data_IF_171328265305
#
_entry.id   IF_171328265305
#
_cell.length_a   1.000
_cell.length_b   1.000
_cell.length_c   1.000
_cell.angle_alpha   90.00
_cell.angle_beta   90.00
_cell.angle_gamma   90.00
#
_symmetry.space_group_name_H-M   'P 1'
#
loop_
_entity.id
_entity.type
_entity.pdbx_description
1 polymer ?
#
# COMPACT_ATOMS: atom_id res chain seq x y z
N UNK A 1 -12.57 -12.09 15.72
CA UNK A 1 -10.97 -12.33 16.00
C UNK A 1 -11.04 -10.77 17.26
N UNK A 2 -10.45 -11.23 18.39
CA UNK A 2 -10.36 -10.22 19.15
C UNK A 2 -9.08 -9.44 19.29
N UNK A 3 -8.85 -7.81 19.21
CA UNK A 3 -8.02 -7.23 19.17
C UNK A 3 -7.44 -7.03 20.91
N UNK A 4 -6.29 -7.14 20.43
CA UNK A 4 -5.49 -6.43 21.60
C UNK A 4 -5.15 -5.08 21.98
N UNK A 5 -5.28 -4.43 23.41
CA UNK A 5 -5.31 -2.88 23.38
C UNK A 5 -4.61 -2.22 22.46
N UNK A 6 -3.16 -2.41 22.39
CA UNK A 6 -2.10 -1.95 21.34
C UNK A 6 -2.78 -2.09 20.13
N UNK A 7 -3.05 -3.07 19.69
CA UNK A 7 -3.44 -3.37 18.53
C UNK A 7 -4.47 -2.48 17.88
N UNK A 8 -5.81 -2.13 18.95
CA UNK A 8 -6.32 -1.30 18.47
C UNK A 8 -5.92 0.45 18.41
N UNK A 9 -4.85 1.14 19.38
CA UNK A 9 -4.79 2.20 19.36
C UNK A 9 -3.85 2.08 18.16
N UNK A 10 -2.89 1.10 17.61
CA UNK A 10 -2.10 1.57 16.21
C UNK A 10 -3.75 1.65 15.35
N UNK A 11 -3.97 1.13 15.05
CA UNK A 11 -5.38 1.13 14.01
C UNK A 11 -5.97 1.97 14.29
N UNK A 12 -6.54 2.82 14.88
CA UNK A 12 -7.17 4.10 15.53
C UNK A 12 -6.23 5.21 15.23
N UNK A 13 -5.42 4.92 15.50
CA UNK A 13 -4.11 6.18 14.89
C UNK A 13 -3.80 5.94 13.63
N UNK A 14 -4.01 5.03 12.91
CA UNK A 14 -3.55 4.68 11.09
C UNK A 14 -4.85 5.64 10.99
N UNK A 15 -6.05 5.10 11.01
CA UNK A 15 -7.05 5.35 10.52
C UNK A 15 -7.69 7.42 10.59
N UNK A 16 -6.74 7.76 11.76
CA UNK A 16 -6.69 9.54 12.02
C UNK A 16 -5.91 9.57 10.59
N UNK A 17 -4.59 9.43 10.60
CA UNK A 17 -3.63 9.82 9.43
C UNK A 17 -4.14 9.45 8.76
N UNK A 18 -4.82 8.35 8.09
CA UNK A 18 -5.25 8.25 6.77
C UNK A 18 -6.44 8.90 6.27
N UNK A 19 -7.64 9.10 7.36
CA UNK A 19 -8.46 10.38 6.93
C UNK A 19 -8.07 11.77 6.68
N UNK A 20 -7.11 12.64 7.57
CA UNK A 20 -6.39 13.87 7.73
C UNK A 20 -5.40 13.85 6.30
N UNK A 21 -4.75 11.99 5.82
CA UNK A 21 -4.26 12.75 4.68
C UNK A 21 -4.68 12.40 2.97
N UNK A 22 -6.24 12.18 3.33
CA UNK A 22 -6.60 12.36 2.06
C UNK A 22 -7.49 13.73 2.03
N UNK A 23 -7.78 14.45 3.61
CA UNK A 23 -8.49 15.65 3.86
C UNK A 23 -7.28 16.42 2.95
N UNK A 24 -6.07 16.40 3.48
CA UNK A 24 -4.86 17.08 3.12
C UNK A 24 -4.90 17.18 1.56
N UNK A 25 -4.60 15.45 1.18
CA UNK A 25 -4.72 15.40 -0.50
C UNK A 25 -5.55 16.03 -0.91
N UNK A 26 -7.15 16.06 -0.78
CA UNK A 26 -7.47 16.73 -1.64
C UNK A 26 -7.98 18.45 -1.60
N UNK A 27 -7.49 19.22 -0.30
CA UNK A 27 -7.35 20.10 -0.51
C UNK A 27 -5.96 20.89 -1.60
N UNK A 28 -5.04 20.10 -1.45
CA UNK A 28 -3.99 20.16 -2.62
C UNK A 28 -4.12 20.08 -3.88
N UNK A 29 -4.64 19.33 -4.15
CA UNK A 29 -5.31 18.79 -5.58
C UNK A 29 -6.66 19.75 -6.04
N UNK A 30 -7.31 20.41 -5.32
CA UNK A 30 -7.64 21.79 -5.35
C UNK A 30 -6.91 22.83 -5.42
N UNK A 31 -6.02 22.87 -4.80
CA UNK A 31 -4.79 24.62 -4.83
C UNK A 31 -4.28 23.78 -6.40
N UNK A 32 -3.71 22.80 -6.01
CA UNK A 32 -3.09 22.71 -7.50
C UNK A 32 -3.44 22.97 -8.97
N UNK A 33 -5.07 22.60 -9.52
CA UNK A 33 -5.59 23.26 -10.29
C UNK A 33 -5.46 24.63 -10.40
N UNK A 34 -5.32 25.71 -9.74
CA UNK A 34 -5.53 27.03 -9.59
C UNK A 34 -4.20 27.34 -9.95
N UNK A 35 -2.85 26.96 -9.69
CA UNK A 35 -1.52 27.24 -9.79
C UNK A 35 -1.06 26.77 -11.19
N UNK A 36 -0.12 27.81 -11.35
CA UNK A 36 0.54 27.46 -12.75
C UNK A 36 1.35 26.11 -12.77
N UNK A 37 1.78 25.68 -13.87
CA UNK A 37 2.33 24.32 -14.17
C UNK A 37 3.82 24.20 -12.96
N UNK A 38 4.79 25.10 -13.29
CA UNK A 38 6.38 25.38 -13.00
C UNK A 38 6.06 25.73 -11.39
N UNK A 39 4.74 25.85 -10.60
CA UNK A 39 4.49 25.86 -8.99
C UNK A 39 3.99 24.65 -8.32
N UNK A 40 3.54 23.70 -9.51
CA UNK A 40 2.41 22.48 -9.07
C UNK A 40 3.35 21.73 -8.10
N UNK A 41 4.94 21.66 -8.36
CA UNK A 41 5.87 20.94 -7.83
C UNK A 41 6.31 21.12 -6.12
N UNK A 42 5.77 22.38 -5.69
CA UNK A 42 5.66 22.88 -4.20
C UNK A 42 5.40 22.46 -3.50
N UNK A 43 4.04 21.68 -3.92
CA UNK A 43 3.05 21.55 -3.13
C UNK A 43 3.52 19.99 -2.50
N UNK A 44 3.81 20.27 -1.37
CA UNK A 44 4.17 18.79 -0.51
C UNK A 44 2.72 18.70 0.60
N UNK A 45 1.77 18.18 0.49
CA UNK A 45 0.09 17.72 0.67
C UNK A 45 0.96 16.67 2.07
N UNK A 46 2.19 15.78 1.93
CA UNK A 46 2.71 14.83 3.07
C UNK A 46 3.09 15.35 4.45
N UNK A 47 4.05 16.61 3.93
CA UNK A 47 4.28 17.59 4.58
C UNK A 47 3.62 17.86 5.35
N UNK A 48 2.67 18.55 5.03
CA UNK A 48 1.77 19.26 5.60
C UNK A 48 0.84 18.48 6.71
N UNK A 49 0.02 17.20 6.30
CA UNK A 49 -0.59 16.01 7.07
C UNK A 49 0.41 15.36 8.52
N UNK A 50 1.88 15.21 8.04
CA UNK A 50 2.59 14.74 8.96
C UNK A 50 2.27 15.99 10.44
N UNK A 51 2.44 17.71 9.60
CA UNK A 51 2.93 18.44 10.79
C UNK A 51 1.51 18.79 11.41
N UNK A 52 0.16 18.29 10.51
CA UNK A 52 -1.21 18.44 10.75
C UNK A 52 -1.25 17.50 12.28
N UNK A 53 -0.77 16.27 11.78
CA UNK A 53 -1.21 14.87 12.74
C UNK A 53 -0.18 14.86 14.15
N UNK A 54 0.76 16.39 14.38
CA UNK A 54 1.86 15.94 15.27
C UNK A 54 3.01 15.62 15.16
N UNK A 55 3.36 14.53 13.83
CA UNK A 55 4.14 13.97 13.76
C UNK A 55 5.64 14.04 13.04
N UNK A 56 6.53 14.47 13.33
CA UNK A 56 7.65 14.21 12.83
C UNK A 56 7.76 13.77 11.06
N UNK A 57 7.77 14.99 10.74
CA UNK A 57 8.13 14.70 9.02
C UNK A 57 9.91 14.46 8.68
N UNK A 58 10.37 13.44 8.07
CA UNK A 58 11.76 13.40 8.24
C UNK A 58 12.26 12.95 6.68
N UNK A 59 11.02 12.89 6.04
CA UNK A 59 10.88 12.35 4.27
C UNK A 59 10.22 13.15 3.34
N UNK A 60 11.30 13.61 2.27
CA UNK A 60 10.88 14.36 0.97
C UNK A 60 11.09 13.65 -0.01
N UNK A 61 10.77 12.23 -0.24
CA UNK A 61 10.42 11.23 -1.22
C UNK A 61 9.39 11.17 -2.15
N UNK A 62 10.00 11.23 -3.12
CA UNK A 62 8.95 11.62 -4.10
C UNK A 62 8.93 9.99 -4.79
N UNK A 63 7.79 9.60 -6.01
CA UNK A 63 7.67 8.31 -6.20
C UNK A 63 8.33 8.59 -7.36
N UNK A 64 8.49 7.89 -8.87
CA UNK A 64 9.11 7.93 -10.31
C UNK A 64 8.41 9.15 -11.08
N UNK A 65 7.25 9.22 -10.57
CA UNK A 65 6.26 10.96 -11.37
C UNK A 65 6.77 11.78 -10.33
N UNK A 66 7.61 12.03 -9.70
CA UNK A 66 8.15 13.30 -8.37
C UNK A 66 6.82 13.88 -7.98
N UNK A 67 5.89 12.59 -7.45
CA UNK A 67 5.08 12.71 -6.36
C UNK A 67 5.20 12.55 -5.20
N UNK A 68 4.69 13.18 -3.97
CA UNK A 68 4.99 13.46 -2.75
C UNK A 68 4.11 12.26 -2.26
N UNK A 69 4.57 10.83 -1.67
CA UNK A 69 3.62 10.10 -1.16
C UNK A 69 4.13 9.69 0.61
N UNK A 70 3.25 9.62 1.47
CA UNK A 70 3.51 9.23 3.13
C UNK A 70 4.28 8.10 3.27
N UNK A 71 5.07 7.72 3.68
CA UNK A 71 6.04 6.98 4.73
C UNK A 71 5.45 6.68 6.24
N UNK A 72 4.69 4.90 6.40
CA UNK A 72 5.13 5.20 7.83
C UNK A 72 5.28 3.62 8.12
N UNK A 73 5.84 4.22 9.25
CA UNK A 73 6.99 2.80 10.17
C UNK A 73 5.81 2.41 11.56
N UNK A 74 5.65 1.30 11.35
CA UNK A 74 5.23 0.54 12.57
C UNK A 74 5.74 -0.30 13.68
N UNK A 75 6.37 0.31 14.89
CA UNK A 75 7.20 -0.62 15.64
C UNK A 75 6.26 -1.90 16.05
N UNK A 76 6.29 -3.05 15.88
CA UNK A 76 5.49 -3.90 16.39
C UNK A 76 6.39 -5.14 17.07
N UNK A 77 6.38 -5.21 18.48
CA UNK A 77 7.12 -6.56 18.88
C UNK A 77 7.04 -7.94 17.92
N UNK A 78 7.91 -8.69 18.24
CA UNK A 78 8.00 -10.15 17.64
C UNK A 78 6.24 -10.93 18.76
N UNK A 79 5.44 -11.64 17.45
CA UNK A 79 4.50 -12.15 17.99
C UNK A 79 2.97 -11.36 18.13
N UNK A 80 3.37 -10.08 17.83
CA UNK A 80 2.09 -8.70 18.03
C UNK A 80 1.48 -8.37 17.32
N UNK A 81 1.40 -9.87 16.44
CA UNK A 81 0.89 -9.37 15.30
C UNK A 81 0.62 -8.99 13.78
N UNK A 82 2.19 -8.67 13.69
CA UNK A 82 2.72 -7.81 12.81
C UNK A 82 1.72 -8.03 10.92
N UNK A 83 1.36 -9.45 10.75
CA UNK A 83 0.44 -9.57 9.68
C UNK A 83 -0.63 -9.02 9.21
N UNK A 84 -1.42 -9.17 11.06
CA UNK A 84 -2.85 -8.44 11.09
C UNK A 84 -3.03 -7.07 10.91
N UNK A 85 -2.10 -6.46 11.25
CA UNK A 85 -2.32 -5.24 11.44
C UNK A 85 -1.32 -4.75 9.93
N UNK A 86 -0.92 -5.45 8.98
CA UNK A 86 -0.35 -5.02 7.80
C UNK A 86 -1.58 -5.31 7.16
N UNK A 87 -2.77 -6.41 7.36
CA UNK A 87 -4.03 -6.39 6.90
C UNK A 87 -4.93 -5.39 7.09
N UNK A 88 -5.09 -4.98 8.17
CA UNK A 88 -5.65 -3.70 8.92
C UNK A 88 -5.40 -2.35 8.15
N UNK A 89 -4.11 -1.82 7.86
CA UNK A 89 -3.60 -0.90 7.33
C UNK A 89 -4.05 -0.80 5.66
N UNK A 90 -3.72 -1.50 5.07
CA UNK A 90 -4.63 -1.94 3.99
C UNK A 90 -5.79 -1.58 3.96
N UNK A 91 -6.69 -2.60 4.70
CA UNK A 91 -8.13 -1.89 4.73
C UNK A 91 -8.76 -0.74 4.77
N UNK A 92 -8.19 -0.10 5.77
CA UNK A 92 -7.92 1.00 6.08
C UNK A 92 -7.46 1.91 5.08
N UNK A 93 -6.37 2.19 4.51
CA UNK A 93 -5.99 2.68 3.39
C UNK A 93 -6.79 2.62 2.00
N UNK A 94 -7.73 1.80 1.89
CA UNK A 94 -8.46 1.36 1.28
C UNK A 94 -10.00 2.24 1.36
N UNK A 95 -10.41 1.91 2.85
CA UNK A 95 -11.74 2.57 2.65
C UNK A 95 -11.37 4.72 2.77
N UNK A 96 -10.64 4.86 3.73
CA UNK A 96 -10.24 6.13 4.29
C UNK A 96 -9.56 7.25 3.39
N UNK A 97 -8.48 6.46 2.96
CA UNK A 97 -7.58 7.06 1.88
C UNK A 97 -7.61 6.86 0.44
N UNK A 98 -7.74 5.80 -0.06
CA UNK A 98 -7.94 5.78 -1.46
C UNK A 98 -9.43 5.68 -1.94
N UNK A 99 -10.43 5.51 -0.78
CA UNK A 99 -11.85 5.67 -1.51
C UNK A 99 -12.34 4.41 -2.72
N UNK A 100 -11.54 3.29 -2.79
CA UNK A 100 -11.50 2.88 -4.06
C UNK A 100 -11.83 1.03 -3.34
N UNK A 101 -12.33 0.13 -3.82
CA UNK A 101 -11.91 -1.50 -3.89
C UNK A 101 -10.74 -2.11 -4.89
N UNK A 102 -10.45 -1.78 -5.39
CA UNK A 102 -9.80 -2.42 -6.34
C UNK A 102 -7.90 -1.50 -6.22
N UNK A 103 -6.99 -2.11 -7.01
CA UNK A 103 -5.78 -1.75 -6.27
C UNK A 103 -4.44 -2.13 -6.55
N UNK A 104 -3.35 -2.11 -6.41
CA UNK A 104 -1.97 -3.08 -6.33
C UNK A 104 -1.49 -2.74 -4.96
N UNK A 105 -1.14 -3.66 -4.13
CA UNK A 105 -0.49 -3.83 -3.06
C UNK A 105 0.98 -4.93 -3.35
N UNK A 106 1.53 -4.10 -2.96
CA UNK A 106 3.05 -5.19 -3.22
C UNK A 106 3.37 -5.49 -1.62
N UNK A 107 3.24 -6.54 -1.24
CA UNK A 107 4.04 -7.55 0.38
C UNK A 107 5.11 -7.73 0.31
N UNK A 108 5.91 -6.97 0.41
CA UNK A 108 7.38 -7.55 0.68
C UNK A 108 7.51 -8.35 2.10
N UNK A 109 8.48 -9.27 1.84
CA UNK A 109 8.75 -10.09 2.83
C UNK A 109 10.24 -10.81 3.01
N UNK A 110 10.83 -10.72 3.89
CA UNK A 110 12.21 -11.12 4.11
C UNK A 110 12.45 -12.42 3.60
N UNK A 111 11.53 -13.35 4.01
CA UNK A 111 12.09 -14.83 4.47
C UNK A 111 11.02 -15.53 3.27
N UNK A 112 11.36 -16.99 2.75
CA UNK A 112 10.55 -17.96 2.54
C UNK A 112 9.79 -18.12 3.28
N UNK A 113 10.17 -18.76 4.96
CA UNK A 113 8.96 -19.51 5.41
C UNK A 113 7.81 -18.21 5.89
N UNK A 114 8.24 -16.43 5.90
CA UNK A 114 6.89 -15.80 6.35
C UNK A 114 6.57 -15.64 4.82
N UNK A 115 7.07 -15.84 3.67
CA UNK A 115 6.47 -15.82 2.62
C UNK A 115 5.67 -17.15 2.43
N UNK A 116 5.61 -18.15 2.76
CA UNK A 116 4.57 -19.24 2.43
C UNK A 116 3.77 -19.57 3.37
N UNK A 117 3.79 -18.92 4.58
CA UNK A 117 3.27 -18.90 5.97
C UNK A 117 1.79 -17.98 5.59
N UNK A 118 2.38 -16.45 5.19
CA UNK A 118 1.71 -15.37 5.18
C UNK A 118 0.42 -15.74 3.86
N UNK A 119 1.34 -16.28 2.56
CA UNK A 119 0.38 -16.37 1.34
C UNK A 119 -0.51 -17.74 1.80
N UNK A 120 -0.63 -18.55 2.05
CA UNK A 120 -1.36 -19.81 2.54
C UNK A 120 -2.51 -19.02 3.43
N UNK A 121 -2.08 -18.63 4.37
CA UNK A 121 -3.52 -17.82 5.12
C UNK A 121 -4.05 -16.53 4.22
N UNK A 122 -3.61 -15.77 3.17
CA UNK A 122 -4.31 -15.13 2.76
C UNK A 122 -5.16 -15.69 1.65
N UNK A 123 -5.01 -16.69 0.93
CA UNK A 123 -5.55 -17.48 -0.10
C UNK A 123 -6.68 -18.89 0.67
N UNK A 124 -7.01 -18.59 1.76
CA UNK A 124 -7.61 -19.26 2.52
C UNK A 124 -8.61 -18.45 2.77
N UNK A 125 -9.82 -18.91 1.96
CA UNK A 125 -11.18 -17.64 2.29
C UNK A 125 -11.51 -17.98 3.86
N UNK A 126 -11.42 -18.99 4.61
CA UNK A 126 -12.20 -19.04 5.67
C UNK A 126 -11.08 -18.20 6.47
N UNK A 127 -9.57 -18.02 6.51
CA UNK A 127 -9.14 -17.18 7.26
C UNK A 127 -9.49 -15.81 7.30
N UNK A 128 -9.66 -15.46 8.83
CA UNK A 128 -9.96 -13.82 9.27
C UNK A 128 -9.06 -12.95 8.55
N UNK A 129 -7.99 -13.13 8.55
CA UNK A 129 -7.11 -12.05 7.32
C UNK A 129 -7.78 -11.92 6.29
N UNK A 130 -7.74 -13.27 5.02
CA UNK A 130 -8.65 -12.58 4.23
C UNK A 130 -9.67 -11.90 4.19
N UNK A 131 -10.98 -12.60 5.19
CA UNK A 131 -12.27 -11.87 4.87
C UNK A 131 -11.97 -10.40 5.25
N UNK A 132 -10.73 -9.90 6.15
CA UNK A 132 -10.68 -8.46 5.85
C UNK A 132 -10.56 -8.13 4.76
N UNK A 133 -9.34 -8.50 4.19
CA UNK A 133 -8.81 -8.08 2.43
C UNK A 133 -10.20 -7.95 1.48
N UNK A 134 -10.90 -9.05 1.80
CA UNK A 134 -12.40 -9.24 0.69
C UNK A 134 -13.49 -8.54 1.05
N UNK A 135 -13.89 -7.61 2.78
CA UNK A 135 -14.38 -7.01 3.03
C UNK A 135 -14.00 -5.29 2.34
N UNK A 136 -12.45 -5.46 2.39
CA UNK A 136 -12.36 -3.76 1.96
C UNK A 136 -12.77 -3.82 0.54
N UNK A 137 -12.42 -5.02 -0.34
CA UNK A 137 -12.00 -5.44 -1.91
C UNK A 137 -13.82 -5.64 -2.27
N UNK A 138 -14.66 -5.57 -1.30
CA UNK A 138 -16.04 -6.57 -2.13
C UNK A 138 -16.23 -7.96 -2.59
N UNK A 139 -15.22 -8.57 -1.78
CA UNK A 139 -14.90 -9.89 -2.47
C UNK A 139 -13.84 -10.26 -3.35
N UNK A 140 -13.73 -8.96 -4.37
CA UNK A 140 -12.41 -9.04 -4.67
C UNK A 140 -11.49 -9.03 -4.96
N UNK A 141 -10.57 -9.72 -3.74
CA UNK A 141 -9.11 -9.98 -3.33
C UNK A 141 -8.44 -11.41 -4.53
N UNK A 142 -7.24 -10.46 -5.19
CA UNK A 142 -6.19 -11.47 -5.69
C UNK A 142 -5.09 -11.31 -5.18
N UNK A 143 -4.86 -12.53 -4.70
CA UNK A 143 -3.17 -13.29 -4.16
C UNK A 143 -2.46 -13.91 -5.76
N UNK A 144 -1.42 -12.71 -6.23
CA UNK A 144 -0.83 -12.63 -6.31
C UNK A 144 0.81 -13.61 -6.43
N UNK A 145 1.64 -14.26 -7.13
CA UNK A 145 2.98 -14.86 -6.09
C UNK A 145 3.63 -14.69 -7.56
N UNK A 146 5.27 -14.35 -7.10
CA UNK A 146 6.23 -14.62 -8.22
C UNK A 146 5.56 -15.66 -9.21
N UNK A 147 6.23 -14.73 -10.06
CA UNK A 147 6.15 -16.00 -11.71
C UNK A 147 4.58 -15.61 -12.19
N UNK A 148 3.58 -15.52 -11.37
CA UNK A 148 2.14 -15.25 -11.79
C UNK A 148 2.15 -13.82 -12.67
N UNK A 149 1.67 -13.88 -13.75
CA UNK A 149 1.23 -12.52 -14.42
C UNK A 149 0.37 -11.35 -13.90
N UNK A 150 0.55 -10.54 -13.86
CA UNK A 150 0.15 -9.02 -13.44
C UNK A 150 -0.46 -8.59 -14.79
N UNK A 151 -1.54 -7.94 -14.82
CA UNK A 151 -2.73 -7.71 -15.90
C UNK A 151 -2.97 -6.20 -15.62
N UNK A 152 -2.92 -5.12 -16.10
CA UNK A 152 -4.00 -3.99 -15.70
C UNK A 152 -5.40 -4.29 -15.50
N UNK A 153 -5.98 -4.87 -16.30
CA UNK A 153 -7.70 -5.60 -15.85
C UNK A 153 -7.16 -6.27 -14.67
N UNK A 154 -6.94 -6.93 -13.97
CA UNK A 154 -6.42 -7.80 -12.48
C UNK A 154 -6.45 -6.10 -11.58
N UNK A 155 -5.74 -5.34 -11.93
CA UNK A 155 -5.41 -4.37 -10.85
C UNK A 155 -6.88 -3.12 -11.32
N UNK A 156 -7.86 -2.73 -12.09
CA UNK A 156 -8.92 -2.34 -11.80
C UNK A 156 -10.17 -2.78 -11.35
N UNK A 157 -10.10 -4.30 -11.49
CA UNK A 157 -10.91 -5.21 -11.27
C UNK A 157 -10.85 -5.77 -9.57
N UNK A 158 -10.03 -5.85 -9.40
CA UNK A 158 -9.24 -6.14 -8.04
C UNK A 158 -8.29 -5.87 -7.27
N UNK A 159 -8.58 -6.01 -5.74
CA UNK A 159 -7.56 -5.76 -5.00
C UNK A 159 -6.36 -6.89 -4.79
N UNK A 160 -5.48 -6.33 -5.55
CA UNK A 160 -4.62 -7.25 -6.11
C UNK A 160 -3.18 -6.99 -5.20
N UNK A 161 -2.92 -8.25 -4.13
CA UNK A 161 -1.95 -8.68 -3.19
C UNK A 161 -0.76 -9.31 -3.86
N UNK A 162 0.37 -8.91 -4.49
CA UNK A 162 1.83 -8.86 -5.34
C UNK A 162 2.58 -9.28 -4.17
N UNK A 163 2.71 -10.88 -4.06
CA UNK A 163 3.81 -11.13 -2.93
C UNK A 163 5.04 -11.09 -3.42
N UNK A 164 6.14 -10.59 -3.02
CA UNK A 164 7.72 -10.68 -3.23
C UNK A 164 8.81 -10.77 -2.02
N UNK A 165 9.63 -11.27 -2.34
CA UNK A 165 10.41 -11.47 -1.41
C UNK A 165 11.66 -10.57 -1.86
N UNK A 166 12.21 -9.99 -0.81
CA UNK A 166 12.92 -8.51 -0.29
C UNK A 166 14.28 -9.17 -1.83
N UNK A 167 15.07 -10.52 -1.56
CA UNK A 167 15.91 -10.87 -2.11
C UNK A 167 15.92 -10.46 -3.95
N UNK A 168 14.52 -11.07 -3.93
CA UNK A 168 13.95 -11.15 -5.39
C UNK A 168 13.80 -9.62 -6.18
N UNK A 169 14.08 -8.06 -5.52
CA UNK A 169 14.24 -7.02 -5.43
C UNK A 169 15.68 -6.54 -5.32
N UNK A 170 16.26 -6.86 -4.79
CA UNK A 170 17.84 -6.89 -5.00
C UNK A 170 18.60 -7.17 -5.98
N UNK A 171 19.22 -5.69 -6.66
CA UNK A 171 20.00 -6.05 -8.02
C UNK A 171 20.83 -6.72 -8.13
N UNK A 172 21.86 -7.62 -7.06
CA UNK A 172 22.65 -8.73 -7.37
C UNK A 172 22.58 -9.77 -8.14
N UNK A 173 20.96 -10.38 -7.90
CA UNK A 173 20.35 -11.17 -8.70
C UNK A 173 19.48 -10.59 -10.14
N UNK A 174 19.59 -9.26 -10.63
CA UNK A 174 18.90 -8.58 -11.03
C UNK A 174 18.27 -9.12 -12.82
N UNK A 175 18.45 -10.40 -13.06
CA UNK A 175 17.69 -10.53 -14.09
C UNK A 175 16.26 -11.17 -14.54
N UNK A 176 16.08 -12.19 -13.02
CA UNK A 176 15.04 -12.71 -12.48
C UNK A 176 13.59 -12.46 -11.64
N UNK A 177 14.42 -11.13 -11.28
CA UNK A 177 13.25 -10.58 -10.08
C UNK A 177 12.42 -9.65 -10.36
N UNK A 178 12.69 -8.87 -11.37
CA UNK A 178 11.60 -7.79 -12.29
C UNK A 178 11.44 -8.50 -13.36
N UNK A 179 10.96 -9.60 -13.53
CA UNK A 179 9.92 -10.10 -14.64
C UNK A 179 8.56 -10.57 -14.33
N UNK A 180 8.43 -10.32 -13.19
CA UNK A 180 7.22 -9.84 -13.16
C UNK A 180 6.35 -8.60 -13.48
N UNK A 181 7.62 -7.42 -13.52
CA UNK A 181 6.98 -6.02 -13.58
C UNK A 181 7.97 -5.95 -15.64
N UNK A 182 8.11 -7.04 -16.07
CA UNK A 182 9.23 -6.67 -17.36
C UNK A 182 7.91 -7.21 -18.00
N UNK A 183 7.51 -8.68 -17.85
CA UNK A 183 6.80 -9.45 -18.75
C UNK A 183 5.23 -8.73 -18.92
N UNK A 184 4.91 -8.10 -17.82
CA UNK A 184 3.55 -7.67 -17.69
C UNK A 184 3.61 -6.24 -18.32
N UNK A 185 4.26 -5.44 -19.45
CA UNK A 185 4.86 -4.51 -20.01
C UNK A 185 5.60 -3.23 -19.42
N UNK A 186 6.03 -3.86 -17.96
CA UNK A 186 6.35 -3.04 -17.22
C UNK A 186 5.29 -2.04 -16.45
N UNK A 187 6.03 -0.79 -15.23
CA UNK A 187 4.86 -0.23 -14.32
C UNK A 187 4.21 0.45 -15.29
N UNK A 188 4.84 1.30 -16.11
CA UNK A 188 4.66 2.04 -17.20
C UNK A 188 3.34 2.28 -17.83
N UNK A 189 3.02 1.17 -18.07
CA UNK A 189 1.39 0.70 -18.64
C UNK A 189 -0.04 0.73 -17.23
N UNK A 190 0.76 1.28 -15.95
CA UNK A 190 -0.54 1.10 -15.12
C UNK A 190 -0.65 2.19 -14.36
N UNK A 191 0.25 3.52 -15.14
CA UNK A 191 0.02 4.78 -14.79
C UNK A 191 -0.49 5.52 -15.93
N UNK A 192 -2.01 6.31 -16.20
CA UNK A 192 -2.77 7.26 -16.75
C UNK A 192 -0.91 7.85 -17.33
N UNK A 193 -0.89 7.65 -18.61
CA UNK A 193 -0.45 9.23 -19.97
C UNK A 193 -1.28 9.72 -19.51
N UNK A 194 -0.45 10.99 -19.02
CA UNK A 194 -0.33 12.36 -19.44
C UNK A 194 -1.29 13.28 -20.61
#
# INVERSE_FOLDING_TARGET
MFLKKYQVKVISELKAFYGKSRETKDSFDTARKALPAEMRHTLNWVQTTFQTAAKEYKDRCTNGLGEYYPRIIMKVPTGGGKTLLAVEAIREYQNLFARKRTGLVVWIVPSETIYSQTVRKLRDKANPLRQLLDQASGNKTLILEKGQRLTTHDIEENLVILFVMIQSISRQNGKEALKVFQDSGGFVSFFPSD
#
